data_IF_847323743898
#
_entry.id   IF_847323743898
#
_cell.length_a   1.000
_cell.length_b   1.000
_cell.length_c   1.000
_cell.angle_alpha   90.00
_cell.angle_beta   90.00
_cell.angle_gamma   90.00
#
_symmetry.space_group_name_H-M   'P 1'
#
loop_
_entity.id
_entity.type
_entity.pdbx_description
1 polymer ?
#
# COMPACT_ATOMS: atom_id res chain seq x y z
N UNK A 1 9.41 -13.95 11.74
CA UNK A 1 8.49 -13.49 10.97
C UNK A 1 7.82 -12.13 11.20
N UNK A 2 8.11 -10.92 10.51
CA UNK A 2 7.08 -9.95 10.81
C UNK A 2 6.32 -9.65 9.31
N UNK A 3 5.13 -9.49 9.70
CA UNK A 3 4.58 -9.09 8.21
C UNK A 3 3.98 -7.87 8.33
N UNK A 4 3.98 -7.18 7.01
CA UNK A 4 3.22 -5.70 6.96
C UNK A 4 2.22 -5.49 6.01
N UNK A 5 1.02 -5.23 6.88
CA UNK A 5 -0.18 -4.87 6.40
C UNK A 5 -0.45 -3.64 5.56
N UNK A 6 -0.70 -3.47 4.56
CA UNK A 6 -0.90 -2.05 3.93
C UNK A 6 -2.49 -1.47 3.77
N UNK A 7 -3.08 -0.83 4.47
CA UNK A 7 -4.40 -0.70 4.98
C UNK A 7 -5.15 0.19 4.30
N UNK A 8 -6.21 0.26 3.59
CA UNK A 8 -7.46 0.59 2.82
C UNK A 8 -8.06 1.73 3.51
N UNK A 9 -7.67 3.33 4.08
CA UNK A 9 -8.49 3.62 5.10
C UNK A 9 -9.79 3.31 5.44
N UNK A 10 -11.20 3.66 4.06
CA UNK A 10 -12.11 3.86 3.62
C UNK A 10 -12.63 2.72 4.53
N UNK A 11 -11.98 1.60 4.09
CA UNK A 11 -12.67 0.24 3.96
C UNK A 11 -12.12 -0.25 5.68
N UNK A 12 -11.81 0.57 6.53
CA UNK A 12 -11.71 -0.23 8.02
C UNK A 12 -12.87 0.75 8.76
N UNK A 13 -13.84 1.45 8.45
CA UNK A 13 -14.94 2.17 8.38
C UNK A 13 -16.25 1.83 7.75
N UNK A 14 -16.60 0.82 7.17
CA UNK A 14 -17.47 0.20 6.30
C UNK A 14 -18.73 -0.61 7.50
N UNK A 15 -18.17 -1.31 8.68
CA UNK A 15 -18.58 -2.18 9.03
C UNK A 15 -18.76 -3.64 8.46
N UNK A 16 -18.36 -3.86 7.45
CA UNK A 16 -17.90 -5.36 6.51
C UNK A 16 -17.28 -5.79 7.30
N UNK A 17 -17.45 -6.47 7.73
CA UNK A 17 -16.53 -8.03 8.96
C UNK A 17 -15.93 -8.82 8.00
N UNK A 18 -15.42 -8.42 6.62
CA UNK A 18 -14.36 -8.87 5.49
C UNK A 18 -12.88 -7.78 5.43
N UNK A 19 -13.45 -7.08 6.08
CA UNK A 19 -11.92 -6.15 6.42
C UNK A 19 -12.02 -5.84 8.00
N UNK A 20 -10.40 -5.36 8.12
CA UNK A 20 -10.35 -5.18 9.10
C UNK A 20 -10.93 -3.57 10.07
N UNK A 21 -11.37 -3.27 10.73
CA UNK A 21 -12.02 -2.25 11.84
C UNK A 21 -11.11 -1.45 12.50
N UNK A 22 -11.37 -0.02 12.50
CA UNK A 22 -10.27 0.94 12.77
C UNK A 22 -9.78 0.65 14.26
N UNK A 23 -9.97 -0.56 15.10
CA UNK A 23 -9.91 -0.56 16.53
C UNK A 23 -9.33 -2.34 16.16
N UNK A 24 -8.78 -2.49 15.14
CA UNK A 24 -7.88 -3.81 15.08
C UNK A 24 -6.63 -3.49 14.50
N UNK A 25 -6.67 -2.31 14.09
CA UNK A 25 -5.34 -1.73 13.61
C UNK A 25 -4.40 -1.26 14.79
N UNK A 26 -3.83 -2.53 15.52
CA UNK A 26 -2.79 -2.02 16.56
C UNK A 26 -1.40 -3.42 15.97
N UNK A 27 -0.34 -2.46 16.22
CA UNK A 27 1.18 -3.18 15.69
C UNK A 27 1.46 -3.99 16.48
N UNK A 28 1.90 -5.09 16.41
CA UNK A 28 2.35 -5.96 17.80
C UNK A 28 3.54 -6.27 16.65
N UNK A 29 4.37 -7.18 17.16
CA UNK A 29 5.59 -8.04 17.48
C UNK A 29 5.60 -9.37 15.78
N UNK A 30 4.12 -9.38 15.57
CA UNK A 30 4.25 -10.01 14.05
C UNK A 30 3.22 -9.47 13.10
N UNK A 31 3.05 -8.39 13.22
CA UNK A 31 1.96 -7.02 12.69
C UNK A 31 2.08 -5.88 12.45
N UNK A 32 2.64 -5.34 11.41
CA UNK A 32 2.65 -3.71 11.19
C UNK A 32 1.39 -3.34 10.12
N UNK A 33 0.86 -2.19 10.43
CA UNK A 33 -0.22 -1.52 9.45
C UNK A 33 0.39 -0.04 9.41
N UNK A 34 0.93 -0.07 7.66
CA UNK A 34 1.20 0.85 6.78
C UNK A 34 0.25 1.57 5.79
N UNK A 35 0.38 1.99 5.21
CA UNK A 35 -0.96 2.83 4.18
C UNK A 35 -0.93 2.21 3.02
N UNK A 36 -2.24 1.31 2.17
CA UNK A 36 -2.61 1.55 0.97
C UNK A 36 -3.53 2.52 0.15
N UNK A 37 -3.37 4.09 0.80
CA UNK A 37 -4.14 4.85 0.71
C UNK A 37 -5.41 5.11 1.43
N UNK A 38 -6.18 6.06 1.63
CA UNK A 38 -7.37 6.09 2.15
C UNK A 38 -8.55 5.83 0.94
N UNK A 39 -8.84 5.90 0.11
CA UNK A 39 -9.64 6.01 -0.93
C UNK A 39 -9.08 5.93 -2.37
N UNK A 40 -7.88 5.49 -2.73
CA UNK A 40 -7.31 5.47 -4.18
C UNK A 40 -7.68 4.07 -4.65
N UNK A 41 -7.67 3.46 -4.05
CA UNK A 41 -8.24 2.10 -4.00
C UNK A 41 -9.38 1.28 -5.54
N UNK A 42 -9.40 1.75 -6.00
CA UNK A 42 -10.78 2.28 -7.20
C UNK A 42 -10.49 1.68 -8.92
N UNK A 43 -11.44 1.51 -9.21
CA UNK A 43 -11.11 1.70 -10.97
C UNK A 43 -11.85 3.02 -11.40
N UNK A 44 -9.99 4.00 -12.11
CA UNK A 44 -10.94 5.39 -11.98
C UNK A 44 -12.31 5.73 -13.17
N UNK A 45 -12.24 6.76 -13.45
CA UNK A 45 -13.25 7.05 -14.33
C UNK A 45 -13.45 6.77 -15.64
N UNK A 46 -11.94 7.21 -16.05
CA UNK A 46 -11.17 6.84 -18.05
C UNK A 46 -11.34 5.37 -17.56
N UNK A 47 -11.78 4.48 -19.05
CA UNK A 47 -11.59 3.38 -19.37
C UNK A 47 -10.29 2.81 -19.35
N UNK A 48 -9.89 1.91 -18.33
CA UNK A 48 -8.73 1.03 -17.55
C UNK A 48 -7.70 2.20 -17.38
N UNK A 49 -8.17 2.76 -16.38
CA UNK A 49 -7.28 3.54 -15.66
C UNK A 49 -7.43 3.15 -14.24
N UNK A 50 -6.58 3.22 -13.23
CA UNK A 50 -6.94 3.13 -11.87
C UNK A 50 -7.37 4.63 -11.40
N UNK A 51 -7.89 4.75 -10.58
CA UNK A 51 -8.23 6.00 -9.63
C UNK A 51 -6.85 6.91 -9.64
N UNK A 52 -5.73 6.37 -8.62
CA UNK A 52 -4.50 6.97 -8.88
C UNK A 52 -3.98 7.95 -9.95
N UNK A 53 -4.42 6.69 -10.84
CA UNK A 53 -3.87 7.49 -12.24
C UNK A 53 -4.35 8.83 -12.68
N UNK A 54 -5.53 9.28 -12.74
CA UNK A 54 -6.09 10.21 -12.54
C UNK A 54 -6.10 11.48 -11.39
N UNK A 55 -5.70 11.08 -10.73
CA UNK A 55 -5.15 12.25 -9.62
C UNK A 55 -4.31 13.34 -10.18
N UNK A 56 -4.45 14.57 -9.38
CA UNK A 56 -3.66 15.53 -9.36
C UNK A 56 -2.71 15.40 -8.15
N UNK A 57 -1.97 16.13 -7.95
CA UNK A 57 -0.76 15.59 -6.47
C UNK A 57 -1.53 16.46 -5.37
N UNK A 58 -2.69 17.33 -5.44
CA UNK A 58 -3.02 17.50 -4.26
C UNK A 58 -4.01 16.85 -3.46
N UNK A 59 -4.80 15.95 -4.78
CA UNK A 59 -5.61 15.01 -4.54
C UNK A 59 -5.31 13.53 -3.84
N UNK A 60 -4.29 13.10 -4.20
CA UNK A 60 -2.90 12.34 -3.81
C UNK A 60 -2.84 12.54 -2.29
N UNK A 61 -2.01 13.97 -2.02
CA UNK A 61 -2.05 14.69 -0.67
C UNK A 61 -3.64 14.77 0.27
N UNK A 62 -4.43 14.92 -0.18
CA UNK A 62 -5.22 14.94 0.93
C UNK A 62 -6.01 13.73 1.37
N UNK A 63 -5.60 12.59 0.64
CA UNK A 63 -6.08 11.15 0.43
C UNK A 63 -5.14 10.77 1.35
N UNK A 64 -3.55 11.18 1.48
CA UNK A 64 -2.69 10.72 2.58
C UNK A 64 -2.85 11.30 3.77
N UNK A 65 -3.63 12.30 3.52
CA UNK A 65 -3.49 13.32 5.64
C UNK A 65 -4.73 12.27 5.95
N UNK A 66 -6.04 12.16 5.11
CA UNK A 66 -7.22 11.36 5.51
C UNK A 66 -6.53 9.50 6.02
N UNK A 67 -5.29 9.06 5.98
CA UNK A 67 -5.11 7.86 5.81
C UNK A 67 -4.22 8.12 7.28
N UNK A 68 -3.43 9.15 7.39
CA UNK A 68 -2.68 9.37 8.45
C UNK A 68 -2.94 9.28 10.05
N UNK A 69 -4.46 9.37 9.77
CA UNK A 69 -5.41 9.68 11.00
C UNK A 69 -5.24 7.97 11.12
N UNK A 70 -5.19 7.17 10.17
CA UNK A 70 -5.37 5.69 10.72
C UNK A 70 -4.34 4.58 10.99
N UNK A 71 -2.97 5.35 10.21
CA UNK A 71 -2.18 3.94 10.28
C UNK A 71 -1.01 4.98 9.97
N UNK A 72 0.21 4.40 10.32
CA UNK A 72 1.42 4.81 9.80
C UNK A 72 1.97 5.58 8.28
N UNK A 73 2.12 6.42 7.78
CA UNK A 73 2.21 6.75 6.49
C UNK A 73 3.80 6.51 6.10
N UNK A 74 4.55 5.93 6.79
CA UNK A 74 5.81 6.13 5.94
C UNK A 74 6.31 5.21 5.61
N UNK A 75 5.76 3.78 5.15
CA UNK A 75 5.62 3.33 4.46
C UNK A 75 4.11 3.32 3.31
N UNK A 76 4.39 2.60 2.37
CA UNK A 76 3.11 3.12 1.54
C UNK A 76 3.07 1.79 0.14
N UNK A 77 2.04 1.31 -0.17
CA UNK A 77 2.06 0.63 -1.19
C UNK A 77 1.32 1.23 -2.14
N UNK A 78 1.53 1.31 -2.91
CA UNK A 78 0.47 1.92 -4.26
C UNK A 78 -0.76 0.75 -4.60
N UNK A 79 -1.64 1.65 -4.61
CA UNK A 79 -2.92 1.30 -5.07
C UNK A 79 -2.45 -0.17 -6.49
N UNK A 80 -3.28 -1.01 -6.52
CA UNK A 80 -2.52 -2.14 -7.49
C UNK A 80 -1.57 -1.97 -8.50
N UNK A 81 -0.47 -1.48 -7.53
CA UNK A 81 1.14 -1.56 -7.93
C UNK A 81 1.04 -0.74 -8.48
N UNK A 82 0.01 0.14 -9.12
CA UNK A 82 0.58 1.21 -10.27
C UNK A 82 0.89 2.64 -9.92
N UNK A 83 2.35 2.91 -9.96
CA UNK A 83 2.72 4.73 -9.59
C UNK A 83 2.73 5.04 -10.83
N UNK A 84 2.17 6.63 -10.70
CA UNK A 84 2.30 7.59 -11.58
C UNK A 84 2.95 9.02 -11.48
N UNK A 85 3.31 9.50 -11.99
CA UNK A 85 4.04 10.75 -12.23
C UNK A 85 4.01 11.49 -10.68
N UNK A 86 2.53 11.91 -10.77
CA UNK A 86 1.92 12.38 -9.46
C UNK A 86 2.02 12.62 -8.36
N UNK A 87 1.85 11.13 -8.40
CA UNK A 87 2.35 10.25 -6.96
C UNK A 87 3.77 10.36 -6.43
N UNK A 88 4.24 10.41 -7.41
CA UNK A 88 6.01 9.82 -7.39
C UNK A 88 6.63 11.46 -6.53
N UNK A 89 5.78 12.49 -7.37
CA UNK A 89 6.03 14.19 -7.55
C UNK A 89 6.06 13.94 -6.00
N UNK A 90 4.72 13.73 -5.36
CA UNK A 90 3.90 13.60 -4.19
C UNK A 90 4.89 12.66 -3.00
N UNK A 91 5.08 11.85 -3.13
CA UNK A 91 6.24 10.84 -2.15
C UNK A 91 7.32 11.70 -1.77
N UNK A 92 7.53 12.22 -2.90
CA UNK A 92 9.47 12.88 -2.73
C UNK A 92 8.99 13.99 -2.06
N UNK A 93 8.54 15.11 -2.21
CA UNK A 93 7.90 16.22 -1.50
C UNK A 93 7.49 15.74 0.03
N UNK A 94 7.02 14.63 0.38
CA UNK A 94 6.16 13.79 1.63
C UNK A 94 6.88 13.52 2.78
N UNK A 95 6.67 12.91 4.10
CA UNK A 95 7.53 12.24 4.91
C UNK A 95 7.31 10.78 4.54
N UNK A 96 7.15 10.29 3.50
CA UNK A 96 7.20 8.99 3.04
C UNK A 96 8.28 8.48 3.05
N UNK A 97 8.94 7.62 3.71
CA UNK A 97 9.87 6.83 3.56
C UNK A 97 10.55 5.51 2.59
N UNK A 98 9.20 4.83 2.06
CA UNK A 98 9.38 4.15 1.12
C UNK A 98 8.09 4.01 0.49
N UNK A 99 8.42 3.72 -0.91
CA UNK A 99 6.91 3.29 -1.20
C UNK A 99 7.27 1.37 -2.39
N UNK A 100 6.05 1.15 -2.18
CA UNK A 100 6.58 -0.27 -3.01
C UNK A 100 5.07 -0.94 -3.76
N UNK A 101 5.47 -1.03 -5.21
CA UNK A 101 4.89 -1.14 -6.61
C UNK A 101 4.59 -2.62 -6.26
N UNK A 102 3.81 -3.35 -7.17
CA UNK A 102 3.88 -4.66 -7.48
C UNK A 102 4.79 -5.65 -8.37
N UNK A 103 5.60 -6.05 -7.40
CA UNK A 103 6.87 -7.18 -8.41
C UNK A 103 7.09 -8.35 -7.32
N UNK A 104 6.41 -9.24 -7.88
CA UNK A 104 6.56 -10.49 -7.62
C UNK A 104 7.71 -11.60 -7.68
N UNK A 105 8.32 -11.26 -9.06
CA UNK A 105 9.22 -12.11 -9.74
C UNK A 105 10.96 -12.04 -8.92
N UNK A 106 11.06 -11.01 -7.59
CA UNK A 106 12.20 -10.80 -7.41
C UNK A 106 12.14 -10.13 -6.13
N UNK A 107 13.47 -10.21 -5.14
CA UNK A 107 13.58 -9.90 -4.31
C UNK A 107 14.28 -8.38 -4.09
N UNK A 108 14.04 -7.20 -3.41
CA UNK A 108 14.65 -6.03 -3.43
C UNK A 108 15.61 -6.01 -2.97
N UNK A 109 16.46 -5.32 -4.01
CA UNK A 109 17.93 -4.99 -4.17
C UNK A 109 18.19 -3.67 -3.72
N UNK A 110 19.86 -2.98 -3.30
CA UNK A 110 19.71 -1.81 -2.91
C UNK A 110 19.98 -0.87 -4.37
N UNK A 111 19.78 -1.09 -5.00
CA UNK A 111 19.61 -0.52 -6.77
C UNK A 111 18.37 -0.14 -6.87
N UNK A 112 17.07 -0.23 -6.03
CA UNK A 112 15.82 -0.56 -6.11
C UNK A 112 15.69 1.18 -5.79
N UNK A 113 14.48 1.78 -6.61
CA UNK A 113 13.87 3.26 -6.80
C UNK A 113 13.17 2.95 -4.95
N UNK A 114 13.88 3.88 -4.40
CA UNK A 114 12.85 3.93 -2.99
C UNK A 114 11.43 4.37 -3.08
N UNK A 115 10.66 4.52 -3.97
CA UNK A 115 9.42 4.33 -4.01
C UNK A 115 8.90 3.96 -5.37
N UNK A 116 9.73 2.88 -5.51
CA UNK A 116 9.35 1.74 -6.40
C UNK A 116 10.05 0.41 -6.39
N UNK A 117 9.60 0.29 -4.73
CA UNK A 117 10.29 -1.31 -4.56
C UNK A 117 9.50 -2.67 -4.73
N UNK A 118 9.77 -3.50 -4.84
CA UNK A 118 9.06 -4.66 -5.16
C UNK A 118 8.24 -5.18 -3.96
N UNK A 119 7.81 -6.13 -4.16
CA UNK A 119 6.90 -6.44 -2.36
C UNK A 119 5.94 -8.06 -2.84
N UNK A 120 6.46 -8.91 -2.10
CA UNK A 120 5.14 -10.33 -1.98
C UNK A 120 4.12 -9.83 -1.87
N UNK A 121 3.02 -10.09 -2.55
CA UNK A 121 1.69 -10.21 -2.15
C UNK A 121 1.35 -11.94 -1.42
N UNK A 122 1.02 -11.54 0.05
CA UNK A 122 0.23 -13.14 0.67
C UNK A 122 -1.24 -13.21 0.64
N UNK A 123 -1.64 -14.17 0.97
CA UNK A 123 -3.07 -14.45 0.43
C UNK A 123 -3.57 -15.68 0.63
N UNK A 124 -4.66 -16.01 1.59
CA UNK A 124 -4.99 -17.65 2.42
C UNK A 124 -4.89 -18.36 1.70
N UNK A 125 -4.99 -18.72 0.44
CA UNK A 125 -4.70 -20.00 -0.43
C UNK A 125 -3.47 -20.19 -1.22
N UNK A 126 -2.33 -19.54 -0.49
CA UNK A 126 -0.80 -19.35 -1.60
C UNK A 126 -0.58 -21.03 -0.63
N UNK A 127 0.19 -21.70 -1.20
CA UNK A 127 0.85 -22.88 -1.24
C UNK A 127 2.13 -22.27 -0.47
N UNK A 128 2.31 -23.66 0.43
CA UNK A 128 3.28 -23.13 1.67
C UNK A 128 4.73 -23.38 0.76
N UNK A 129 5.31 -24.23 -0.51
CA UNK A 129 6.22 -24.24 -0.88
C UNK A 129 6.59 -23.02 -1.20
N UNK A 130 5.71 -22.46 -1.90
CA UNK A 130 5.53 -20.67 -2.72
C UNK A 130 6.18 -19.65 -1.06
N UNK A 131 5.01 -19.75 -0.38
CA UNK A 131 5.44 -19.16 0.75
C UNK A 131 6.93 -19.14 1.39
N UNK A 132 7.43 -20.34 1.81
CA UNK A 132 9.19 -20.76 1.65
C UNK A 132 9.79 -20.09 1.34
N UNK A 133 9.29 -20.15 -0.04
CA UNK A 133 10.49 -19.45 -1.35
C UNK A 133 10.84 -18.21 -1.36
N UNK A 134 9.69 -17.42 -1.01
CA UNK A 134 9.56 -15.86 -1.02
C UNK A 134 10.32 -15.23 0.55
N UNK A 135 10.07 -16.40 1.53
CA UNK A 135 10.57 -15.68 2.62
C UNK A 135 12.14 -15.94 3.08
N UNK A 136 12.93 -17.24 2.36
CA UNK A 136 14.34 -17.60 2.74
C UNK A 136 15.22 -16.99 1.47
#
# INVERSE_FOLDING_TARGET
LQATNFVIGYKTKTNNLLYLQTNDLKNDQYVEYYSHSYDMHHIGHLPYKKKIETMTTNEIKRDFEKNKGLVSTDYFAFPYGVSCQNAQDYLKSSSVKLAFSYNQNRHMTRNDKQYLLPRYLMFSNMPFPLFKWWVE
#
